data_IF_330268786948
#
_entry.id   IF_330268786948
#
_cell.length_a   1.000
_cell.length_b   1.000
_cell.length_c   1.000
_cell.angle_alpha   90.00
_cell.angle_beta   90.00
_cell.angle_gamma   90.00
#
_symmetry.space_group_name_H-M   'P 1'
#
loop_
_entity.id
_entity.type
_entity.pdbx_description
1 polymer ?
#
# COMPACT_ATOMS: atom_id res chain seq x y z
N UNK A 1 -1.82 -17.40 -7.39
CA UNK A 1 -2.03 -15.78 -8.26
C UNK A 1 -3.50 -16.00 -8.70
N UNK A 2 -3.99 -15.47 -8.55
CA UNK A 2 -5.69 -15.51 -9.00
C UNK A 2 -5.68 -15.30 -10.71
N UNK A 3 -6.22 -16.51 -11.29
CA UNK A 3 -6.39 -16.42 -13.19
C UNK A 3 -7.73 -15.79 -13.21
N UNK A 4 -8.97 -15.56 -12.44
CA UNK A 4 -9.87 -14.89 -13.11
C UNK A 4 -9.87 -13.23 -12.56
N UNK A 5 -8.42 -12.83 -12.10
CA UNK A 5 -8.03 -11.17 -11.48
C UNK A 5 -9.12 -10.27 -12.90
N UNK A 6 -9.08 -10.56 -13.98
CA UNK A 6 -10.02 -9.39 -14.45
C UNK A 6 -11.49 -9.62 -14.35
N UNK A 7 -12.29 -10.93 -14.16
CA UNK A 7 -13.71 -10.48 -13.65
C UNK A 7 -13.69 -10.07 -12.82
N UNK A 8 -13.36 -10.60 -12.23
CA UNK A 8 -13.19 -9.71 -10.86
C UNK A 8 -13.02 -8.34 -10.83
N UNK A 9 -12.00 -7.92 -11.05
CA UNK A 9 -11.93 -6.72 -11.23
C UNK A 9 -13.17 -5.48 -11.89
N UNK A 10 -13.47 -5.73 -13.05
CA UNK A 10 -14.89 -5.86 -13.95
C UNK A 10 -15.91 -5.95 -13.37
N UNK A 11 -16.49 -6.69 -12.23
CA UNK A 11 -17.27 -7.01 -11.45
C UNK A 11 -17.24 -5.97 -10.25
N UNK A 12 -16.41 -5.81 -9.70
CA UNK A 12 -15.70 -4.63 -8.67
C UNK A 12 -16.34 -3.71 -8.85
N UNK A 13 -15.50 -2.97 -10.46
CA UNK A 13 -16.02 -1.91 -10.86
C UNK A 13 -17.48 -1.44 -11.45
N UNK A 14 -18.46 -2.08 -11.45
CA UNK A 14 -19.38 -2.12 -11.26
C UNK A 14 -20.11 -1.65 -10.13
N UNK A 15 -19.71 -1.77 -9.13
CA UNK A 15 -20.13 -1.80 -7.65
C UNK A 15 -20.03 0.06 -6.64
N UNK A 16 -21.27 0.22 -6.21
CA UNK A 16 -21.06 1.29 -5.64
C UNK A 16 -20.19 2.10 -4.64
N UNK A 17 -18.29 1.27 -5.07
CA UNK A 17 -17.12 1.94 -4.13
C UNK A 17 -16.37 1.48 -4.89
N UNK A 18 -14.95 2.60 -4.72
CA UNK A 18 -13.98 2.90 -5.39
C UNK A 18 -12.95 1.66 -5.05
N UNK A 19 -12.48 1.07 -6.09
CA UNK A 19 -11.09 -0.24 -6.15
C UNK A 19 -9.78 0.32 -6.02
N UNK A 20 -9.46 -0.01 -5.00
CA UNK A 20 -7.93 0.17 -4.76
C UNK A 20 -7.00 -1.30 -5.34
N UNK A 21 -6.36 -1.50 -6.04
CA UNK A 21 -5.28 -2.71 -6.29
C UNK A 21 -4.20 -2.49 -6.13
N UNK A 22 -3.83 -3.18 -4.99
CA UNK A 22 -2.41 -3.26 -4.54
C UNK A 22 -1.43 -4.74 -4.88
N UNK A 23 0.03 -4.25 -5.34
CA UNK A 23 0.59 -5.38 -5.83
C UNK A 23 2.03 -4.72 -5.49
N UNK A 24 3.46 -5.99 -5.90
CA UNK A 24 3.88 -5.85 -5.70
C UNK A 24 5.50 -5.80 -7.02
N UNK A 25 4.20 -5.54 -8.18
CA UNK A 25 5.00 -4.94 -9.72
C UNK A 25 5.22 -6.74 -10.36
N UNK A 26 5.74 -6.82 -9.49
CA UNK A 26 6.46 -8.52 -10.10
C UNK A 26 5.81 -9.75 -11.17
N UNK A 27 4.54 -8.84 -11.59
CA UNK A 27 3.81 -9.85 -12.20
C UNK A 27 3.04 -8.43 -13.66
N UNK A 28 3.55 -7.51 -13.43
CA UNK A 28 2.95 -6.43 -14.28
C UNK A 28 2.96 -7.21 -15.58
N UNK A 29 4.14 -7.23 -16.31
CA UNK A 29 4.12 -7.52 -17.55
C UNK A 29 3.90 -8.94 -18.22
N UNK A 30 3.20 -9.92 -16.88
CA UNK A 30 2.67 -10.90 -17.10
C UNK A 30 1.32 -10.61 -17.49
N UNK A 31 0.82 -9.42 -17.15
CA UNK A 31 -0.53 -9.41 -16.92
C UNK A 31 -1.06 -7.96 -17.99
N UNK A 32 -2.61 -8.34 -18.63
CA UNK A 32 -2.91 -7.15 -19.54
C UNK A 32 -3.27 -6.23 -18.65
N UNK A 33 -1.93 -5.05 -18.03
CA UNK A 33 -2.53 -4.18 -17.42
C UNK A 33 -3.19 -2.81 -17.50
N UNK A 34 -2.70 -2.09 -18.92
CA UNK A 34 -3.65 -1.89 -19.75
C UNK A 34 -5.39 -1.80 -19.88
N UNK A 35 -5.53 -3.31 -19.60
CA UNK A 35 -6.82 -3.78 -19.91
C UNK A 35 -7.00 -3.84 -18.52
N UNK A 36 -6.64 -4.45 -17.53
CA UNK A 36 -7.17 -4.14 -15.91
C UNK A 36 -7.22 -2.82 -15.44
N UNK A 37 -5.98 -2.10 -15.77
CA UNK A 37 -6.32 -0.81 -15.38
C UNK A 37 -7.43 0.17 -15.84
N UNK A 38 -8.39 -0.09 -16.84
CA UNK A 38 -9.83 0.99 -17.21
C UNK A 38 -10.81 0.21 -15.67
N UNK A 39 -10.99 -0.97 -15.04
CA UNK A 39 -11.73 -1.10 -14.00
C UNK A 39 -10.78 -0.84 -12.42
N UNK A 40 -9.78 -0.03 -12.50
CA UNK A 40 -9.10 0.32 -11.30
C UNK A 40 -9.13 1.81 -11.19
N UNK A 41 -9.44 2.24 -9.72
CA UNK A 41 -9.73 3.31 -9.43
C UNK A 41 -7.60 3.76 -9.35
N UNK A 42 -7.58 3.39 -8.32
CA UNK A 42 -6.57 3.41 -7.44
C UNK A 42 -5.13 2.67 -7.58
N UNK A 43 -4.14 2.77 -8.35
CA UNK A 43 -3.07 1.04 -8.71
C UNK A 43 -1.83 1.59 -7.66
N UNK A 44 -2.14 0.67 -6.01
CA UNK A 44 -0.82 0.39 -5.30
C UNK A 44 0.14 -0.47 -5.79
N UNK A 45 1.15 0.38 -6.12
CA UNK A 45 2.55 -0.66 -6.27
C UNK A 45 3.37 -0.74 -5.08
N UNK A 46 3.29 -1.38 -4.11
CA UNK A 46 4.53 -1.99 -3.23
C UNK A 46 5.97 -1.71 -3.70
N UNK A 47 7.19 -0.89 -3.39
CA UNK A 47 8.07 -0.49 -3.49
C UNK A 47 9.26 -0.78 -2.65
N UNK A 48 9.50 -1.32 -2.28
CA UNK A 48 10.79 -1.02 -1.27
C UNK A 48 11.80 -2.42 -1.47
N UNK A 49 12.80 -2.13 -0.73
CA UNK A 49 13.67 -3.16 -0.10
C UNK A 49 13.56 -4.65 0.28
N UNK A 50 12.14 -4.80 1.15
CA UNK A 50 11.52 -5.93 1.19
C UNK A 50 11.25 -6.90 0.28
N UNK A 51 10.52 -6.11 -0.85
CA UNK A 51 10.33 -6.72 -1.73
C UNK A 51 11.27 -6.70 -3.23
N UNK A 52 12.52 -6.75 -2.99
CA UNK A 52 13.82 -6.88 -4.02
C UNK A 52 13.21 -6.20 -5.28
N UNK A 53 12.90 -5.30 -5.70
CA UNK A 53 12.25 -4.23 -6.69
C UNK A 53 12.69 -2.87 -6.64
N UNK A 54 13.53 -2.44 -6.47
CA UNK A 54 14.02 -0.91 -6.21
C UNK A 54 14.00 -0.53 -8.04
N UNK A 55 14.58 -1.44 -8.64
CA UNK A 55 14.63 -0.60 -9.76
C UNK A 55 13.22 -0.35 -10.66
N UNK A 56 11.96 -1.33 -10.03
CA UNK A 56 10.82 -0.72 -10.37
C UNK A 56 10.51 1.45 -9.90
N UNK A 57 11.31 1.86 -9.65
CA UNK A 57 11.52 3.38 -9.50
C UNK A 57 11.83 4.23 -10.95
N UNK A 58 12.04 3.22 -11.66
CA UNK A 58 12.78 3.94 -13.05
C UNK A 58 11.93 3.32 -14.10
N UNK A 59 10.66 2.84 -13.76
CA UNK A 59 9.53 2.19 -14.56
C UNK A 59 8.09 2.86 -14.28
N UNK A 60 8.37 4.27 -13.37
CA UNK A 60 6.77 4.68 -12.40
C UNK A 60 6.06 5.25 -13.79
N UNK A 61 6.90 6.21 -15.18
CA UNK A 61 6.11 6.66 -16.27
C UNK A 61 5.65 5.32 -16.78
N UNK A 62 5.89 4.21 -17.03
CA UNK A 62 5.37 3.15 -17.97
C UNK A 62 3.99 2.89 -16.82
N UNK A 63 3.98 2.81 -15.59
CA UNK A 63 3.09 2.34 -14.55
C UNK A 63 1.65 3.49 -14.31
N UNK A 64 2.11 4.17 -14.53
CA UNK A 64 1.28 5.98 -15.02
C UNK A 64 0.49 5.38 -16.11
N UNK A 65 0.61 4.66 -16.95
CA UNK A 65 -0.21 4.24 -18.20
C UNK A 65 -1.22 3.10 -17.89
N UNK A 66 -0.75 2.37 -16.97
CA UNK A 66 -2.00 1.62 -16.33
C UNK A 66 -3.29 1.92 -15.75
N UNK A 67 -3.35 2.96 -15.31
CA UNK A 67 -4.50 3.74 -14.58
C UNK A 67 -4.73 4.76 -15.08
N UNK A 68 -5.69 5.13 -13.99
CA UNK A 68 -5.94 6.54 -14.04
C UNK A 68 -5.46 7.25 -12.91
N UNK A 69 -4.71 6.94 -11.74
CA UNK A 69 -4.13 7.59 -10.89
C UNK A 69 -3.21 5.73 -10.48
N UNK A 70 -2.56 6.34 -9.83
CA UNK A 70 -1.17 5.61 -9.22
C UNK A 70 -0.63 6.02 -7.73
N UNK A 71 -0.42 5.29 -6.74
CA UNK A 71 0.27 5.15 -5.80
C UNK A 71 1.61 4.40 -5.29
N UNK A 72 2.60 4.62 -4.79
CA UNK A 72 3.84 4.05 -4.68
C UNK A 72 3.76 3.89 -3.16
N UNK A 73 3.38 2.67 -2.57
CA UNK A 73 3.39 2.45 -1.31
C UNK A 73 4.99 1.84 -0.99
N UNK A 74 5.47 2.65 0.16
CA UNK A 74 6.91 2.25 0.67
C UNK A 74 6.96 2.26 2.02
N UNK A 75 7.62 0.94 2.58
CA UNK A 75 7.64 0.55 3.88
C UNK A 75 9.14 0.75 4.34
N UNK A 76 9.20 1.42 5.50
CA UNK A 76 10.77 2.54 5.65
C UNK A 76 11.01 1.08 7.01
N UNK A 77 12.37 0.77 7.05
CA UNK A 77 12.70 0.14 8.01
C UNK A 77 13.43 1.00 8.82
N UNK A 78 14.08 0.58 10.19
CA UNK A 78 15.43 1.54 11.08
C UNK A 78 16.43 1.35 9.96
N UNK A 79 16.65 1.07 9.13
CA UNK A 79 17.89 0.80 8.04
C UNK A 79 17.69 1.24 6.91
N UNK A 80 16.57 1.61 6.05
CA UNK A 80 16.37 2.44 5.23
C UNK A 80 15.86 3.83 5.14
N UNK A 81 15.73 4.53 6.52
CA UNK A 81 15.63 5.88 6.90
C UNK A 81 15.78 7.23 5.91
N UNK A 82 17.24 6.39 5.44
CA UNK A 82 18.03 7.65 4.51
C UNK A 82 17.73 7.79 3.38
N UNK A 83 17.32 6.38 2.63
CA UNK A 83 16.65 6.50 1.45
C UNK A 83 15.42 7.28 0.95
N UNK A 84 14.81 7.38 1.94
CA UNK A 84 12.91 8.24 1.98
C UNK A 84 13.10 9.12 1.10
N UNK A 85 14.17 9.99 1.02
CA UNK A 85 14.21 10.79 0.14
C UNK A 85 14.40 11.00 -1.19
N UNK A 86 15.52 10.32 -1.89
CA UNK A 86 15.44 9.64 -3.22
C UNK A 86 14.45 9.20 -3.51
N UNK A 87 13.86 8.28 -3.03
CA UNK A 87 12.21 7.72 -3.18
C UNK A 87 11.21 8.58 -3.94
N UNK A 88 11.03 9.85 -2.53
CA UNK A 88 9.88 10.67 -2.71
C UNK A 88 10.97 11.57 -3.85
N UNK A 89 12.03 11.41 -4.17
CA UNK A 89 11.94 12.71 -5.20
C UNK A 89 11.43 11.96 -6.70
N UNK A 90 12.15 10.85 -6.63
CA UNK A 90 11.95 10.01 -7.52
C UNK A 90 10.28 10.25 -8.31
N UNK A 91 9.08 9.73 -7.02
CA UNK A 91 8.15 9.89 -7.64
C UNK A 91 7.51 11.06 -8.02
N UNK A 92 7.86 11.83 -7.51
CA UNK A 92 7.79 13.67 -7.17
C UNK A 92 7.73 14.25 -9.00
N UNK A 93 9.20 13.46 -9.19
CA UNK A 93 9.18 13.90 -10.51
C UNK A 93 8.86 13.09 -11.60
N UNK A 94 8.18 12.24 -11.57
CA UNK A 94 7.02 11.63 -12.57
C UNK A 94 5.74 12.03 -12.52
N UNK A 95 5.51 13.05 -11.00
CA UNK A 95 4.41 13.49 -10.93
C UNK A 95 3.15 12.86 -10.27
N UNK A 96 3.82 11.21 -9.87
CA UNK A 96 2.79 10.48 -8.89
C UNK A 96 2.54 10.58 -7.48
N UNK A 97 1.98 9.69 -6.81
CA UNK A 97 1.58 10.15 -5.66
C UNK A 97 2.86 8.57 -4.85
N UNK A 98 2.61 8.95 -3.40
CA UNK A 98 3.18 8.43 -2.43
C UNK A 98 2.70 7.47 -0.95
N UNK A 99 2.53 6.49 -0.60
CA UNK A 99 2.00 6.07 0.70
C UNK A 99 3.37 5.82 1.34
N UNK A 100 3.63 6.48 2.53
CA UNK A 100 4.90 6.00 3.16
C UNK A 100 4.66 5.40 4.65
N UNK A 101 5.00 4.51 5.01
CA UNK A 101 4.76 3.62 6.20
C UNK A 101 5.84 3.16 6.71
N UNK A 102 5.97 3.39 8.76
CA UNK A 102 6.93 2.43 9.16
C UNK A 102 6.66 0.76 8.82
N UNK A 103 8.07 -0.40 9.00
CA UNK A 103 8.13 -1.36 9.08
C UNK A 103 7.16 -1.96 10.41
N UNK A 104 6.02 -2.37 10.39
CA UNK A 104 5.61 -3.11 11.62
C UNK A 104 5.89 -4.05 12.26
N UNK A 105 6.43 -4.13 13.82
CA UNK A 105 6.62 -5.43 14.56
C UNK A 105 5.65 -6.46 14.49
N UNK A 106 5.65 -7.43 14.13
CA UNK A 106 4.70 -8.86 14.38
C UNK A 106 4.99 -9.57 15.31
N UNK A 107 4.52 -10.30 16.20
CA UNK A 107 4.78 -11.12 17.69
C UNK A 107 5.81 -12.49 16.63
N UNK A 108 6.85 -12.40 16.96
CA UNK A 108 7.53 -13.34 16.68
C UNK A 108 8.59 -13.60 15.55
N UNK A 109 8.74 -12.14 15.12
CA UNK A 109 9.43 -11.46 13.78
C UNK A 109 10.66 -10.71 14.56
N UNK A 110 11.37 -10.30 13.91
CA UNK A 110 12.90 -9.07 14.13
C UNK A 110 11.68 -7.59 14.21
N UNK A 111 12.67 -7.20 14.96
CA UNK A 111 12.31 -5.35 14.73
C UNK A 111 12.66 -4.55 14.18
N UNK A 112 12.18 -4.75 13.18
CA UNK A 112 12.93 -3.34 12.18
C UNK A 112 12.17 -2.03 12.00
N UNK A 113 11.45 -1.81 13.28
CA UNK A 113 10.46 -1.07 13.19
C UNK A 113 11.79 0.78 13.22
N UNK A 114 11.45 1.86 12.66
CA UNK A 114 12.38 3.00 12.94
C UNK A 114 12.23 3.63 13.93
N UNK A 115 13.33 4.90 14.44
CA UNK A 115 12.45 6.13 15.08
C UNK A 115 11.22 6.53 14.92
N UNK A 116 10.25 6.55 15.27
CA UNK A 116 8.89 7.37 15.07
C UNK A 116 9.11 8.41 14.87
N UNK A 117 9.97 9.00 16.12
CA UNK A 117 9.74 10.44 16.18
C UNK A 117 10.88 11.28 14.91
N UNK A 118 11.77 10.19 14.47
CA UNK A 118 12.79 10.93 13.49
C UNK A 118 11.79 10.42 11.97
N UNK A 119 10.60 9.33 11.88
CA UNK A 119 9.65 9.13 10.89
C UNK A 119 9.14 9.90 10.86
N UNK A 120 8.30 10.76 12.01
CA UNK A 120 7.39 11.68 11.79
C UNK A 120 8.36 12.56 11.29
N UNK A 121 9.02 13.18 11.67
CA UNK A 121 9.88 14.78 11.39
C UNK A 121 10.15 14.75 9.50
N UNK A 122 10.99 13.65 9.66
CA UNK A 122 11.14 13.05 7.94
C UNK A 122 10.15 13.51 7.35
N UNK A 123 9.24 12.39 7.37
CA UNK A 123 7.82 12.60 6.31
C UNK A 123 7.49 14.58 6.43
N UNK A 124 6.79 14.70 7.69
CA UNK A 124 6.67 15.87 7.48
C UNK A 124 7.84 17.24 6.90
N UNK A 125 8.75 17.07 6.74
CA UNK A 125 10.02 17.50 6.18
C UNK A 125 10.00 17.43 4.76
N UNK A 126 9.98 16.14 4.58
CA UNK A 126 9.41 16.00 2.92
C UNK A 126 7.97 15.92 2.06
N UNK A 127 6.89 16.17 2.77
CA UNK A 127 5.27 17.08 2.84
C UNK A 127 5.98 18.02 2.42
N UNK A 128 6.84 19.00 2.71
CA UNK A 128 6.74 20.31 2.55
C UNK A 128 7.76 20.75 1.39
N UNK A 129 8.58 19.91 1.26
CA UNK A 129 9.50 19.96 0.18
C UNK A 129 9.20 19.45 -1.54
N UNK A 130 8.43 18.06 -1.31
CA UNK A 130 7.81 17.35 -2.25
C UNK A 130 6.32 17.42 -2.28
N UNK A 131 5.64 18.73 -2.65
CA UNK A 131 4.24 19.02 -2.19
C UNK A 131 3.63 18.30 -2.97
N UNK A 132 2.22 17.46 -2.27
CA UNK A 132 1.21 17.33 -2.84
C UNK A 132 1.59 15.13 -2.92
N UNK A 133 3.30 15.12 -3.13
CA UNK A 133 3.39 13.88 -3.25
C UNK A 133 3.36 12.86 -2.25
N UNK A 134 3.17 12.76 -1.07
CA UNK A 134 3.21 12.07 0.19
C UNK A 134 1.76 12.06 0.49
N UNK A 135 1.05 11.03 0.46
CA UNK A 135 0.00 10.96 0.79
C UNK A 135 -0.71 10.37 2.40
N UNK A 136 0.50 9.83 3.21
CA UNK A 136 0.34 9.34 4.70
C UNK A 136 0.19 10.40 4.77
N UNK A 137 -1.31 10.22 5.74
CA UNK A 137 -2.08 11.11 7.04
C UNK A 137 -1.32 11.56 8.14
N UNK A 138 -1.26 13.02 8.34
CA UNK A 138 -0.94 13.73 9.38
C UNK A 138 -1.61 12.82 10.53
N UNK A 139 -2.97 12.49 10.65
CA UNK A 139 -3.30 11.97 11.85
C UNK A 139 -2.66 10.25 11.84
N UNK A 140 -2.16 9.76 10.90
CA UNK A 140 -1.84 8.57 11.33
C UNK A 140 -0.31 8.73 11.92
N UNK A 141 0.83 10.31 11.37
CA UNK A 141 1.94 10.46 12.00
C UNK A 141 1.83 10.95 13.48
N UNK A 142 0.57 11.70 13.50
CA UNK A 142 0.49 12.45 15.15
C UNK A 142 -0.26 11.13 16.24
N UNK A 143 -0.19 9.83 15.62
CA UNK A 143 -0.84 8.53 16.41
C UNK A 143 0.37 7.40 16.43
N UNK A 144 1.20 7.72 15.45
CA UNK A 144 2.22 6.29 15.30
C UNK A 144 2.93 5.73 16.56
N UNK A 145 2.71 6.72 17.12
CA UNK A 145 3.03 5.85 19.11
C UNK A 145 2.60 5.97 20.19
N UNK A 146 1.00 6.19 19.86
CA UNK A 146 -0.04 6.06 20.74
C UNK A 146 -0.44 4.67 21.14
N UNK A 147 -0.52 4.15 22.25
CA UNK A 147 -1.17 2.60 22.36
C UNK A 147 -2.42 2.66 21.73
N UNK A 148 -2.34 2.36 20.67
CA UNK A 148 -3.87 2.18 19.19
C UNK A 148 -3.85 1.07 19.17
N UNK A 149 -4.78 0.42 19.46
CA UNK A 149 -5.67 -0.66 18.68
C UNK A 149 -5.69 -1.03 17.40
N UNK A 150 -6.12 -2.06 16.53
CA UNK A 150 -7.01 -1.86 15.36
C UNK A 150 -8.14 -0.99 15.21
N UNK A 151 -7.98 0.00 14.37
CA UNK A 151 -9.32 1.02 13.93
C UNK A 151 -10.28 -0.20 13.72
N UNK A 152 -11.52 0.39 14.00
CA UNK A 152 -12.87 -0.82 13.93
C UNK A 152 -13.32 -0.06 12.14
N UNK A 153 -12.38 0.80 11.43
CA UNK A 153 -12.83 1.22 10.24
C UNK A 153 -12.92 0.33 8.82
N UNK A 154 -12.32 -0.98 9.39
CA UNK A 154 -12.01 -1.54 7.80
C UNK A 154 -12.68 -3.19 8.48
N UNK A 155 -13.40 -3.90 7.65
CA UNK A 155 -13.51 -5.36 7.25
C UNK A 155 -12.26 -6.15 6.66
N UNK A 156 -11.72 -7.12 6.84
CA UNK A 156 -10.76 -7.83 6.09
C UNK A 156 -11.31 -9.16 6.18
N UNK A 157 -11.38 -9.33 4.39
CA UNK A 157 -11.95 -11.11 4.12
C UNK A 157 -10.79 -11.91 3.68
N UNK A 158 -10.01 -12.81 3.79
CA UNK A 158 -9.73 -13.17 3.62
C UNK A 158 -9.43 -14.35 2.59
N UNK A 159 -8.22 -14.82 1.53
CA UNK A 159 -9.00 -15.65 0.73
C UNK A 159 -9.68 -17.24 0.45
N UNK A 160 -9.55 -17.85 1.54
CA UNK A 160 -10.88 -18.90 2.10
C UNK A 160 -11.95 -18.54 2.55
N UNK A 161 -12.36 -17.32 2.19
CA UNK A 161 -14.05 -16.36 2.94
C UNK A 161 -13.73 -15.93 3.88
N UNK A 162 -13.11 -16.44 5.04
CA UNK A 162 -12.69 -15.71 6.15
C UNK A 162 -12.78 -14.34 6.69
N UNK A 163 -13.58 -13.95 7.61
CA UNK A 163 -14.00 -12.66 8.00
C UNK A 163 -13.14 -11.86 9.31
N UNK A 164 -12.26 -11.39 9.16
CA UNK A 164 -11.61 -11.09 10.21
C UNK A 164 -12.26 -9.38 10.69
N UNK A 165 -11.97 -9.31 12.36
CA UNK A 165 -12.23 -8.06 13.04
C UNK A 165 -11.94 -7.81 13.95
N UNK A 166 -11.39 -6.25 14.73
CA UNK A 166 -11.05 -4.88 13.01
C UNK A 166 -10.09 -5.31 12.56
N UNK A 167 -9.23 -6.57 12.78
CA UNK A 167 -7.80 -6.85 11.51
C UNK A 167 -7.52 -8.02 11.46
N UNK A 168 -6.69 -8.38 11.31
CA UNK A 168 -6.28 -9.71 10.76
C UNK A 168 -4.97 -10.34 11.77
N UNK A 169 -4.56 -9.15 11.92
CA UNK A 169 -3.23 -9.13 13.39
C UNK A 169 -4.09 -9.34 14.72
N UNK A 170 -5.06 -8.88 15.59
CA UNK A 170 -5.13 -8.46 16.70
C UNK A 170 -6.81 -9.45 16.76
N UNK A 171 -7.49 -9.33 15.75
CA UNK A 171 -8.63 -9.59 15.85
C UNK A 171 -9.03 -11.17 15.36
N UNK A 172 -10.48 -11.57 15.96
CA UNK A 172 -10.54 -12.84 15.61
C UNK A 172 -11.54 -13.19 14.28
N UNK A 173 -11.46 -14.60 13.65
CA UNK A 173 -12.36 -14.71 12.57
C UNK A 173 -13.80 -15.04 12.57
N UNK A 174 -14.39 -13.99 12.35
CA UNK A 174 -15.63 -13.68 12.78
C UNK A 174 -16.89 -14.77 12.24
N UNK A 175 -16.95 -15.19 10.91
CA UNK A 175 -17.50 -15.65 10.09
C UNK A 175 -16.78 -16.17 8.53
N UNK A 176 -17.08 -17.23 7.95
CA UNK A 176 -16.26 -17.71 6.44
C UNK A 176 -17.94 -17.60 5.67
N UNK A 177 -17.42 -16.66 4.54
CA UNK A 177 -18.64 -16.66 3.08
C UNK A 177 -18.61 -17.30 2.28
N UNK A 178 -17.74 -19.07 2.55
CA UNK A 178 -17.64 -20.17 1.62
C UNK A 178 -18.31 -21.28 2.33
N UNK A 179 -18.76 -21.42 3.73
CA UNK A 179 -19.55 -22.11 4.51
C UNK A 179 -20.69 -22.23 4.42
N UNK A 180 -21.33 -20.73 3.70
CA UNK A 180 -22.65 -20.82 3.47
C UNK A 180 -23.57 -20.27 4.81
N UNK A 181 -24.74 -19.71 5.05
CA UNK A 181 -25.96 -19.52 5.70
C UNK A 181 -26.68 -20.28 5.61
#
# INVERSE_FOLDING_TARGET
>A
MRKDLGEILEYAYKKPFYLFFTTNGHLLDKRPMEEYGKNIDYLHISIDEGHDNLEFFERLEEFQSYGPEICIQIVVTKDTMDAIEEKVKRVYEVGARTVIMPACHLEGTDDYYPDSGKFRGEIIRLKKKYRNTITTPKGFLDNINKPHGCSTSSVIIDSDGGLFYPCRTVGKRLYNFTEGS
#
